data_IF_628200992824
#
_entry.id   IF_628200992824
#
_cell.length_a   1.000
_cell.length_b   1.000
_cell.length_c   1.000
_cell.angle_alpha   90.00
_cell.angle_beta   90.00
_cell.angle_gamma   90.00
#
_symmetry.space_group_name_H-M   'P 1'
#
loop_
_entity.id
_entity.type
_entity.pdbx_description
1 polymer ?
#
# COMPACT_ATOMS: atom_id res chain seq x y z
N UNK A 1 21.83 -17.32 16.08
CA UNK A 1 20.75 -17.51 15.54
C UNK A 1 20.48 -18.45 14.32
N UNK A 2 19.50 -19.24 14.54
CA UNK A 2 19.19 -20.38 13.26
C UNK A 2 18.14 -19.34 12.74
N UNK A 3 19.01 -18.86 11.43
CA UNK A 3 17.80 -18.45 10.21
C UNK A 3 16.79 -19.54 9.73
N UNK A 4 15.36 -18.78 9.97
CA UNK A 4 14.11 -19.71 9.21
C UNK A 4 14.60 -20.07 7.87
N UNK A 5 13.59 -21.04 7.87
CA UNK A 5 13.83 -22.15 6.82
C UNK A 5 13.10 -20.83 5.71
N UNK A 6 13.49 -21.47 4.84
CA UNK A 6 12.70 -20.70 3.27
C UNK A 6 10.92 -20.41 3.42
N UNK A 7 10.66 -21.80 3.71
CA UNK A 7 8.99 -21.94 3.80
C UNK A 7 8.64 -21.11 4.88
N UNK A 8 9.09 -20.91 5.96
CA UNK A 8 8.78 -19.56 7.14
C UNK A 8 9.18 -18.36 6.74
N UNK A 9 9.76 -18.21 5.76
CA UNK A 9 10.07 -16.88 5.65
C UNK A 9 9.19 -16.27 4.02
N UNK A 10 8.59 -17.06 3.59
CA UNK A 10 7.45 -17.19 2.52
C UNK A 10 6.39 -16.35 2.93
N UNK A 11 5.51 -17.62 4.16
CA UNK A 11 4.71 -17.53 4.62
C UNK A 11 4.36 -16.21 5.62
N UNK A 12 5.66 -15.75 6.40
CA UNK A 12 5.88 -14.87 6.97
C UNK A 12 5.58 -13.57 5.85
N UNK A 13 5.96 -13.10 5.04
CA UNK A 13 6.12 -12.27 4.28
C UNK A 13 4.97 -12.08 3.49
N UNK A 14 4.30 -13.42 3.16
CA UNK A 14 2.85 -12.79 2.46
C UNK A 14 1.91 -12.15 4.09
N UNK A 15 2.20 -12.92 4.86
CA UNK A 15 1.54 -12.47 6.23
C UNK A 15 1.54 -10.77 6.33
N UNK A 16 2.79 -10.49 5.99
CA UNK A 16 3.33 -9.09 5.95
C UNK A 16 2.64 -8.39 4.70
N UNK A 17 2.89 -8.63 3.78
CA UNK A 17 2.31 -7.78 2.66
C UNK A 17 0.82 -8.02 2.91
N UNK A 18 -0.35 -9.26 3.73
CA UNK A 18 -1.41 -9.02 3.47
C UNK A 18 -2.07 -8.03 4.49
N UNK A 19 -1.04 -7.80 6.04
CA UNK A 19 -1.44 -6.86 6.46
C UNK A 19 -1.09 -5.12 6.02
N UNK A 20 0.10 -5.39 5.34
CA UNK A 20 0.36 -3.98 4.34
C UNK A 20 -0.88 -3.66 3.24
N UNK A 21 -1.62 -4.52 3.01
CA UNK A 21 -3.10 -4.17 1.76
C UNK A 21 -4.30 -3.82 2.78
N UNK A 22 -4.44 -4.37 3.42
CA UNK A 22 -5.11 -3.96 4.93
C UNK A 22 -4.83 -2.43 5.08
N UNK A 23 -3.74 -2.15 5.34
CA UNK A 23 -3.48 -0.54 5.87
C UNK A 23 -3.57 0.54 4.90
N UNK A 24 -3.50 -0.20 3.26
CA UNK A 24 -3.90 0.26 2.11
C UNK A 24 -5.06 0.53 1.88
N UNK A 25 -5.78 0.08 1.92
CA UNK A 25 -6.92 0.00 1.96
C UNK A 25 -7.51 1.11 3.07
N UNK A 26 -7.51 1.08 4.40
CA UNK A 26 -7.42 1.71 5.34
C UNK A 26 -7.52 3.31 4.91
N UNK A 27 -6.16 3.30 4.64
CA UNK A 27 -5.57 4.92 3.96
C UNK A 27 -6.43 5.24 2.84
N UNK A 28 -6.87 4.30 2.15
CA UNK A 28 -7.60 4.96 0.69
C UNK A 28 -9.44 5.12 1.07
N UNK A 29 -9.57 4.30 2.12
CA UNK A 29 -11.10 4.70 2.42
C UNK A 29 -10.70 6.23 3.71
N UNK A 30 -9.89 6.41 4.24
CA UNK A 30 -9.49 7.86 4.81
C UNK A 30 -9.37 8.77 3.89
N UNK A 31 -8.47 8.23 2.66
CA UNK A 31 -8.62 9.77 1.56
C UNK A 31 -9.74 10.06 0.86
N UNK A 32 -10.88 8.84 0.28
CA UNK A 32 -11.86 8.70 0.29
C UNK A 32 -12.85 9.64 1.01
N UNK A 33 -13.02 9.73 2.39
CA UNK A 33 -13.97 10.32 3.01
C UNK A 33 -12.94 11.79 3.50
N UNK A 34 -12.01 11.90 3.01
CA UNK A 34 -11.82 13.41 3.70
C UNK A 34 -12.29 14.63 3.35
N UNK A 35 -12.87 14.43 2.13
CA UNK A 35 -13.61 15.30 1.24
C UNK A 35 -15.09 15.90 2.65
N UNK A 36 -15.50 14.73 3.31
CA UNK A 36 -16.57 14.89 4.49
C UNK A 36 -16.29 15.80 5.56
N UNK A 37 -14.68 15.82 5.89
CA UNK A 37 -14.43 16.57 6.83
C UNK A 37 -13.83 18.10 6.29
N UNK A 38 -13.82 18.52 5.14
CA UNK A 38 -13.62 19.79 4.42
C UNK A 38 -14.52 20.66 5.41
N UNK A 39 -13.62 21.87 5.61
CA UNK A 39 -14.35 22.97 6.65
C UNK A 39 -15.02 23.92 5.27
N UNK A 40 -15.74 23.62 4.41
CA UNK A 40 -16.65 24.42 3.75
C UNK A 40 -17.12 25.36 3.90
N UNK A 41 -17.62 25.50 5.68
CA UNK A 41 -18.35 26.37 5.72
C UNK A 41 -17.34 27.66 5.92
N UNK A 42 -15.67 27.62 6.25
CA UNK A 42 -15.21 28.26 6.25
C UNK A 42 -14.67 29.59 4.69
N UNK A 43 -15.31 28.91 3.48
CA UNK A 43 -14.89 29.34 2.36
C UNK A 43 -16.39 30.44 1.75
N UNK A 44 -15.72 31.75 1.85
CA UNK A 44 -16.50 32.93 1.68
C UNK A 44 -17.72 32.72 0.87
N UNK A 45 -18.83 32.98 1.04
CA UNK A 45 -20.21 33.52 -0.04
C UNK A 45 -20.30 32.17 -0.32
N UNK A 46 -20.28 30.52 0.10
CA UNK A 46 -20.89 29.59 -0.14
C UNK A 46 -22.04 29.39 1.10
N UNK A 47 -23.20 30.34 0.84
CA UNK A 47 -24.37 30.58 1.65
C UNK A 47 -25.42 29.57 1.12
N UNK A 48 -26.03 28.43 1.19
CA UNK A 48 -26.67 27.46 0.67
C UNK A 48 -27.55 28.16 -0.46
N UNK A 49 -27.80 27.81 -1.24
CA UNK A 49 -28.91 27.86 -2.17
C UNK A 49 -28.45 27.90 -3.67
N UNK A 50 -27.38 28.94 -4.16
CA UNK A 50 -26.46 28.37 -5.46
C UNK A 50 -25.08 28.91 -5.17
N UNK A 51 -24.39 27.70 -6.22
CA UNK A 51 -22.91 28.03 -6.10
C UNK A 51 -22.58 28.41 -7.67
N UNK A 52 -22.22 29.66 -7.39
CA UNK A 52 -21.46 30.30 -8.73
C UNK A 52 -20.26 29.86 -8.98
N UNK A 53 -19.82 29.39 -10.61
CA UNK A 53 -18.78 28.67 -11.33
C UNK A 53 -17.58 28.79 -10.16
N UNK A 54 -17.46 30.32 -10.24
CA UNK A 54 -16.22 30.63 -9.45
C UNK A 54 -16.44 30.17 -7.81
N UNK A 55 -17.34 30.17 -7.36
CA UNK A 55 -17.18 29.25 -6.25
C UNK A 55 -16.93 27.65 -6.46
N UNK A 56 -17.55 27.10 -6.63
CA UNK A 56 -17.45 25.97 -7.40
C UNK A 56 -15.69 25.63 -7.54
N UNK A 57 -14.87 25.94 -8.09
CA UNK A 57 -13.65 26.23 -8.38
C UNK A 57 -12.69 26.42 -6.92
N UNK A 58 -13.24 27.06 -6.49
CA UNK A 58 -12.73 27.71 -5.14
C UNK A 58 -13.11 26.13 -3.63
N UNK A 59 -14.37 25.40 -4.27
CA UNK A 59 -14.50 24.37 -3.18
C UNK A 59 -13.89 23.02 -4.26
N UNK A 60 -13.74 22.72 -5.39
CA UNK A 60 -13.05 21.92 -5.87
C UNK A 60 -11.50 21.93 -5.07
N UNK A 61 -10.57 22.78 -5.19
CA UNK A 61 -9.72 23.14 -4.51
C UNK A 61 -9.24 23.19 -3.16
N UNK A 62 -9.97 23.57 -2.57
CA UNK A 62 -10.35 23.22 -1.18
C UNK A 62 -10.35 21.61 -1.51
N UNK A 63 -11.54 20.83 -1.64
CA UNK A 63 -11.05 19.02 -1.74
C UNK A 63 -9.95 18.46 -1.86
N UNK A 64 -9.34 19.07 -3.41
CA UNK A 64 -7.94 18.59 -3.61
C UNK A 64 -6.93 18.61 -2.59
N UNK A 65 -6.81 19.71 -1.98
CA UNK A 65 -5.96 20.26 -1.38
C UNK A 65 -6.15 19.22 0.29
N UNK A 66 -7.26 19.08 0.78
CA UNK A 66 -7.47 18.03 1.67
C UNK A 66 -7.45 16.76 1.37
N UNK A 67 -7.85 16.48 0.06
CA UNK A 67 -7.30 14.86 0.12
C UNK A 67 -5.85 14.70 -0.11
N UNK A 68 -5.11 15.94 -0.47
CA UNK A 68 -3.67 15.40 -0.79
C UNK A 68 -3.27 15.28 0.41
N UNK A 69 -3.49 16.39 1.65
CA UNK A 69 -2.98 16.45 3.08
C UNK A 69 -3.72 14.70 3.51
N UNK A 70 -4.87 14.55 3.09
CA UNK A 70 -5.10 12.63 3.39
C UNK A 70 -4.26 12.07 3.32
N UNK A 71 -3.67 11.90 2.18
CA UNK A 71 -2.72 11.40 1.26
C UNK A 71 -0.95 11.20 2.09
N UNK A 72 -1.10 12.39 2.34
CA UNK A 72 0.52 12.62 3.57
C UNK A 72 0.18 11.70 4.64
N UNK A 73 -1.05 12.25 5.24
CA UNK A 73 -1.23 12.06 7.28
C UNK A 73 -1.17 10.55 6.96
N UNK A 74 -2.57 9.75 6.20
CA UNK A 74 -2.66 8.40 6.04
C UNK A 74 -1.16 7.49 5.73
N UNK A 75 0.06 8.27 5.52
CA UNK A 75 1.52 7.26 4.68
C UNK A 75 1.14 6.52 3.72
N UNK A 76 0.10 6.44 2.82
CA UNK A 76 -0.52 5.89 1.76
C UNK A 76 0.42 5.47 0.79
N UNK A 77 1.23 6.59 0.22
CA UNK A 77 2.39 6.08 -0.45
C UNK A 77 3.60 5.34 0.04
N UNK A 78 4.03 5.88 1.24
CA UNK A 78 4.97 5.25 2.25
C UNK A 78 4.54 3.20 2.56
N UNK A 79 3.42 3.16 2.18
CA UNK A 79 2.14 1.63 2.77
C UNK A 79 2.32 0.80 0.99
N UNK A 80 1.85 1.71 -0.01
CA UNK A 80 2.28 1.42 -1.78
C UNK A 80 3.80 0.63 -1.89
N UNK A 81 4.95 1.57 -1.26
CA UNK A 81 5.88 1.52 -1.25
C UNK A 81 6.72 -0.12 -0.70
N UNK A 82 6.42 0.30 0.94
CA UNK A 82 6.10 -1.09 1.90
C UNK A 82 5.83 -1.97 0.92
N UNK A 83 5.01 -2.27 0.64
CA UNK A 83 4.30 -3.48 -0.30
C UNK A 83 4.89 -3.75 -1.53
N UNK A 84 5.13 -2.49 -2.84
CA UNK A 84 5.99 -3.33 -3.85
C UNK A 84 7.32 -3.67 -3.12
N UNK A 85 8.18 -2.98 -2.37
CA UNK A 85 9.10 -3.83 -1.60
C UNK A 85 9.23 -5.18 -1.32
N UNK A 86 7.97 -5.54 -0.70
CA UNK A 86 7.77 -6.79 0.26
C UNK A 86 7.53 -7.97 -0.71
N UNK A 87 6.29 -7.11 -1.97
CA UNK A 87 6.47 -8.40 -3.20
C UNK A 87 7.55 -8.27 -4.26
N UNK A 88 8.58 -7.74 -4.17
CA UNK A 88 9.40 -7.95 -4.63
C UNK A 88 10.64 -9.13 -4.17
N UNK A 89 10.37 -8.91 -2.83
CA UNK A 89 11.41 -9.63 -1.76
C UNK A 89 10.57 -11.13 -1.85
N UNK A 90 9.34 -10.82 -2.07
CA UNK A 90 8.77 -12.67 -1.84
C UNK A 90 8.92 -13.09 -3.34
N UNK A 91 8.90 -12.49 -4.53
CA UNK A 91 9.00 -12.74 -5.71
C UNK A 91 10.54 -13.46 -5.61
N UNK A 92 11.89 -13.02 -4.81
CA UNK A 92 13.14 -13.44 -5.44
C UNK A 92 13.25 -15.00 -4.30
N UNK A 93 12.21 -14.71 -3.04
CA UNK A 93 12.54 -15.96 -2.26
C UNK A 93 11.85 -16.97 -2.98
N UNK A 94 10.85 -16.65 -3.64
CA UNK A 94 10.33 -17.82 -4.61
C UNK A 94 10.89 -18.47 -5.80
N UNK A 95 12.11 -17.84 -6.33
CA UNK A 95 13.08 -17.79 -6.91
C UNK A 95 13.75 -18.81 -6.55
N UNK A 96 14.04 -18.37 -5.41
CA UNK A 96 15.54 -19.02 -4.73
C UNK A 96 15.15 -20.33 -3.98
N UNK A 97 13.55 -20.05 -3.79
CA UNK A 97 12.97 -21.84 -3.46
C UNK A 97 12.99 -22.85 -4.83
N UNK A 98 12.56 -22.24 -6.17
CA UNK A 98 12.72 -23.16 -7.14
C UNK A 98 14.14 -23.56 -7.92
N UNK A 99 14.95 -22.52 -7.39
CA UNK A 99 15.98 -23.02 -8.00
C UNK A 99 17.58 -23.49 -6.89
N UNK A 100 16.59 -23.58 -5.47
CA UNK A 100 17.42 -24.75 -4.79
C UNK A 100 17.17 -25.96 -5.39
N UNK A 101 17.99 -26.34 -5.52
CA UNK A 101 18.39 -28.15 -6.16
C UNK A 101 17.61 -28.97 -5.29
N UNK A 102 16.29 -29.78 -5.23
CA UNK A 102 16.30 -31.03 -4.55
C UNK A 102 16.94 -31.98 -4.80
N UNK A 103 18.31 -31.93 -4.21
CA UNK A 103 19.91 -32.28 -4.85
C UNK A 103 20.13 -33.02 -3.26
N UNK A 104 19.84 -34.15 -2.90
CA UNK A 104 20.50 -35.02 -2.17
C UNK A 104 20.41 -36.14 -2.35
N UNK A 105 19.59 -36.66 -3.27
CA UNK A 105 19.56 -37.92 -4.35
C UNK A 105 20.22 -37.90 -5.38
N UNK A 106 20.39 -37.16 -5.83
CA UNK A 106 20.75 -37.54 -8.08
C UNK A 106 22.75 -37.80 -8.37
N UNK A 107 23.27 -36.77 -6.92
CA UNK A 107 24.90 -36.84 -6.98
C UNK A 107 25.42 -37.98 -6.65
N UNK A 108 24.88 -39.19 -6.72
CA UNK A 108 25.41 -40.38 -5.91
C UNK A 108 25.20 -41.27 -7.21
N UNK A 109 24.74 -41.34 -8.26
CA UNK A 109 24.21 -42.38 -9.17
C UNK A 109 24.77 -42.25 -10.21
N UNK A 110 25.72 -40.62 -10.75
CA UNK A 110 26.81 -40.21 -11.66
C UNK A 110 28.19 -40.81 -11.82
N UNK A 111 28.78 -40.97 -10.42
CA UNK A 111 30.27 -41.22 -10.40
C UNK A 111 30.48 -42.03 -10.72
N UNK A 112 31.09 -42.53 -12.02
CA UNK A 112 31.63 -44.34 -12.22
C UNK A 112 32.27 -44.45 -11.32
#
# INVERSE_FOLDING_TARGET
GRSPDLDTQIKTLEREIRETVERIDAANEFVGNAPVFAPIHKVPGVDSWTITPGQREVLDEVFDRVRERAVEVSGRDELEQTYLDKSAQLEALRQQQKDTPSSSFIDWFTRD
#
